data_IF_127660136401
#
_entry.id   IF_127660136401
#
_cell.length_a   1.000
_cell.length_b   1.000
_cell.length_c   1.000
_cell.angle_alpha   90.00
_cell.angle_beta   90.00
_cell.angle_gamma   90.00
#
_symmetry.space_group_name_H-M   'P 1'
#
loop_
_entity.id
_entity.type
_entity.pdbx_description
1 polymer ?
#
# COMPACT_ATOMS: atom_id res chain seq x y z
N UNK A 1 18.84 -15.27 20.04
CA UNK A 1 18.88 -15.60 18.47
C UNK A 1 17.94 -14.72 17.55
N UNK A 2 16.52 -14.69 17.73
CA UNK A 2 15.90 -13.33 17.02
C UNK A 2 15.96 -12.34 17.51
N UNK A 3 16.11 -12.21 18.91
CA UNK A 3 16.60 -10.47 19.43
C UNK A 3 17.81 -9.60 18.65
N UNK A 4 18.71 -10.69 18.98
CA UNK A 4 20.66 -10.77 18.77
C UNK A 4 20.30 -9.91 17.34
N UNK A 5 19.68 -10.71 16.02
CA UNK A 5 19.79 -10.68 14.38
C UNK A 5 19.33 -8.63 14.31
N UNK A 6 17.84 -8.62 14.92
CA UNK A 6 17.22 -7.39 14.92
C UNK A 6 18.47 -6.86 15.35
N UNK A 7 18.73 -6.57 17.14
CA UNK A 7 19.62 -5.68 17.25
C UNK A 7 21.20 -5.30 16.72
N UNK A 8 21.58 -6.25 15.75
CA UNK A 8 22.57 -6.26 14.80
C UNK A 8 21.96 -5.69 13.01
N UNK A 9 21.12 -5.66 12.87
CA UNK A 9 20.37 -5.07 11.80
C UNK A 9 20.51 -3.66 11.92
N UNK A 10 19.76 -3.09 13.15
CA UNK A 10 19.72 -1.87 13.31
C UNK A 10 21.26 -1.11 13.78
N UNK A 11 21.99 -1.49 14.09
CA UNK A 11 23.41 -1.55 14.02
C UNK A 11 24.01 -1.23 12.55
N UNK A 12 23.59 -2.21 11.62
CA UNK A 12 23.92 -1.95 10.21
C UNK A 12 23.85 -1.10 9.61
N UNK A 13 22.03 -0.73 9.58
CA UNK A 13 21.58 0.24 8.84
C UNK A 13 22.03 1.88 9.67
N UNK A 14 22.51 1.89 10.90
CA UNK A 14 23.28 3.07 11.44
C UNK A 14 23.99 3.58 11.05
N UNK A 15 25.29 2.12 10.40
CA UNK A 15 26.55 2.28 10.02
C UNK A 15 26.11 2.84 8.26
N UNK A 16 25.53 2.89 7.73
CA UNK A 16 24.95 2.27 6.43
C UNK A 16 24.75 4.10 6.52
N UNK A 17 24.04 4.23 7.14
CA UNK A 17 23.74 6.10 6.99
C UNK A 17 25.07 6.64 7.33
N UNK A 18 25.60 6.29 8.09
CA UNK A 18 26.71 7.16 8.45
C UNK A 18 28.17 6.79 6.85
N UNK A 19 28.09 5.78 6.53
CA UNK A 19 28.66 5.39 5.31
C UNK A 19 28.00 6.61 3.71
N UNK A 20 26.73 6.60 3.65
CA UNK A 20 26.26 7.80 3.20
C UNK A 20 25.92 8.95 3.31
N UNK A 21 26.12 9.63 4.80
CA UNK A 21 26.71 10.61 4.45
C UNK A 21 27.99 11.16 4.76
N UNK A 22 28.96 10.01 4.64
CA UNK A 22 30.32 10.57 4.02
C UNK A 22 30.18 10.25 2.69
N UNK A 23 29.72 9.99 1.98
CA UNK A 23 29.37 9.43 0.04
C UNK A 23 29.25 11.21 0.15
N UNK A 24 27.58 11.93 0.63
CA UNK A 24 27.43 12.74 0.25
C UNK A 24 28.25 14.19 0.21
N UNK A 25 28.74 13.83 1.38
CA UNK A 25 30.12 15.04 2.05
C UNK A 25 31.38 14.94 0.68
N UNK A 26 31.84 13.54 0.37
CA UNK A 26 32.67 13.61 -0.99
C UNK A 26 32.10 13.37 -2.59
N UNK A 27 30.73 13.98 -2.56
CA UNK A 27 30.62 14.07 -3.60
C UNK A 27 30.48 12.66 -4.63
N UNK A 28 30.69 11.43 -3.88
CA UNK A 28 30.67 10.14 -4.33
C UNK A 28 29.45 9.72 -4.84
N UNK A 29 28.76 10.16 -6.05
CA UNK A 29 27.39 9.54 -6.33
C UNK A 29 27.25 8.22 -6.23
N UNK A 30 28.00 7.12 -6.92
CA UNK A 30 28.12 5.99 -7.29
C UNK A 30 28.20 5.36 -5.50
N UNK A 31 28.76 5.53 -4.63
CA UNK A 31 28.48 5.70 -3.29
C UNK A 31 26.71 5.71 -3.12
N UNK A 32 26.70 7.03 -2.87
CA UNK A 32 25.10 7.73 -2.43
C UNK A 32 24.01 6.66 -3.24
N UNK A 33 24.17 6.07 -4.58
CA UNK A 33 23.01 5.46 -4.88
C UNK A 33 23.45 3.88 -4.35
N UNK A 34 24.72 3.66 -4.38
CA UNK A 34 24.95 2.52 -3.32
C UNK A 34 24.46 2.05 -2.28
N UNK A 35 24.30 3.08 -1.24
CA UNK A 35 24.03 3.13 -0.21
C UNK A 35 22.45 3.30 0.35
N UNK A 36 22.11 4.48 -0.79
CA UNK A 36 20.72 4.58 -0.66
C UNK A 36 19.63 3.41 -0.91
N UNK A 37 19.85 2.61 -2.27
CA UNK A 37 19.08 1.31 -2.67
C UNK A 37 19.38 0.46 -1.31
N UNK A 38 20.38 0.14 -0.61
CA UNK A 38 20.56 -0.30 0.46
C UNK A 38 19.63 -0.60 1.73
N UNK A 39 19.62 1.00 1.85
CA UNK A 39 18.64 1.62 2.90
C UNK A 39 17.51 1.33 2.49
N UNK A 40 16.64 1.24 1.67
CA UNK A 40 15.17 0.98 0.89
C UNK A 40 15.37 -0.18 0.92
N UNK A 41 16.07 -1.27 0.80
CA UNK A 41 16.29 -2.53 0.75
C UNK A 41 15.86 -3.24 2.13
N UNK A 42 16.62 -2.48 2.73
CA UNK A 42 17.27 -3.38 3.86
C UNK A 42 17.00 -2.68 5.08
N UNK A 43 16.04 -1.72 5.17
CA UNK A 43 15.48 -0.77 6.62
C UNK A 43 14.46 -1.05 6.40
N UNK A 44 13.81 -1.43 7.91
CA UNK A 44 12.51 -1.71 8.04
C UNK A 44 11.72 -0.70 9.17
N UNK A 45 12.50 0.65 9.65
CA UNK A 45 12.25 1.18 10.81
C UNK A 45 11.89 2.69 10.13
N UNK A 46 12.15 2.88 9.04
CA UNK A 46 12.62 4.62 8.59
C UNK A 46 11.46 4.67 7.01
N UNK A 47 10.90 5.74 7.04
CA UNK A 47 10.22 6.33 5.58
C UNK A 47 11.29 6.68 4.74
N UNK A 48 11.08 5.77 3.89
CA UNK A 48 12.32 5.75 2.59
C UNK A 48 12.37 7.01 1.90
N UNK A 49 11.64 7.74 2.00
CA UNK A 49 11.17 9.06 0.98
C UNK A 49 12.23 9.84 0.24
N UNK A 50 13.02 10.21 1.90
CA UNK A 50 15.10 10.95 1.46
C UNK A 50 15.23 9.67 0.61
N UNK A 51 15.74 8.24 1.00
CA UNK A 51 16.60 7.47 -0.18
C UNK A 51 16.52 7.67 -1.47
N UNK A 52 14.80 7.73 -1.52
CA UNK A 52 14.43 7.74 -3.09
C UNK A 52 14.69 9.09 -3.81
N UNK A 53 14.23 10.53 -2.74
CA UNK A 53 15.00 11.25 -3.78
C UNK A 53 16.25 11.70 -4.00
N UNK A 54 17.14 10.94 -2.82
CA UNK A 54 18.91 10.85 -3.12
C UNK A 54 18.77 9.95 -4.78
N UNK A 55 18.45 8.98 -4.82
CA UNK A 55 18.37 8.18 -6.22
C UNK A 55 17.83 9.00 -7.40
N UNK A 56 16.23 9.33 -7.31
CA UNK A 56 16.05 10.55 -8.11
C UNK A 56 16.67 11.27 -8.95
N UNK A 57 17.83 12.02 -7.73
CA UNK A 57 18.49 13.08 -8.27
C UNK A 57 19.84 12.53 -9.30
N UNK A 58 20.08 11.25 -8.83
CA UNK A 58 21.28 10.89 -9.49
C UNK A 58 21.38 10.00 -10.81
N UNK A 59 20.07 9.32 -10.81
CA UNK A 59 19.78 8.43 -11.96
C UNK A 59 19.25 9.22 -13.34
N UNK A 60 19.50 9.15 -14.09
CA UNK A 60 19.32 9.32 -15.67
C UNK A 60 17.44 9.59 -15.62
N UNK A 61 16.95 10.19 -16.16
CA UNK A 61 15.39 10.51 -16.47
C UNK A 61 15.19 9.43 -16.89
N UNK A 62 15.94 8.78 -18.09
CA UNK A 62 15.56 8.10 -19.06
C UNK A 62 15.76 6.15 -18.62
N UNK A 63 16.51 5.97 -17.38
CA UNK A 63 16.98 4.64 -16.82
C UNK A 63 15.81 4.96 -15.46
N UNK A 64 15.72 5.84 -14.92
CA UNK A 64 15.19 6.20 -13.64
C UNK A 64 13.61 4.94 -13.56
N UNK A 65 13.14 4.72 -14.49
CA UNK A 65 11.56 3.97 -14.60
C UNK A 65 12.26 2.46 -14.23
N UNK A 66 12.90 2.22 -14.96
CA UNK A 66 13.50 0.48 -14.96
C UNK A 66 14.15 0.55 -13.91
N UNK A 67 15.07 1.58 -13.32
CA UNK A 67 15.84 1.24 -11.78
C UNK A 67 14.60 1.22 -10.92
N UNK A 68 13.72 2.18 -10.76
CA UNK A 68 12.63 1.82 -9.77
C UNK A 68 11.78 0.66 -9.55
N UNK A 69 11.55 -0.16 -10.91
CA UNK A 69 10.81 -0.98 -11.22
C UNK A 69 11.66 -2.71 -10.66
N UNK A 70 12.63 -2.18 -10.84
CA UNK A 70 13.86 -3.32 -10.07
C UNK A 70 13.89 -3.03 -8.64
N UNK A 71 14.20 -1.88 -8.33
CA UNK A 71 14.05 -1.76 -6.56
C UNK A 71 13.01 -2.32 -6.33
N UNK A 72 11.65 -2.13 -6.54
CA UNK A 72 10.64 -2.60 -5.99
C UNK A 72 10.46 -4.16 -5.85
N UNK A 73 10.91 -4.58 -7.16
CA UNK A 73 10.93 -6.01 -7.33
C UNK A 73 11.85 -6.86 -6.60
N UNK A 74 12.56 -5.98 -6.38
CA UNK A 74 13.97 -7.28 -5.25
C UNK A 74 13.28 -6.66 -4.12
N UNK A 75 12.06 -6.37 -3.52
CA UNK A 75 11.55 -6.26 -1.86
C UNK A 75 10.85 -7.27 -1.68
N UNK A 76 11.07 -7.48 -0.23
CA UNK A 76 9.70 -8.35 0.33
C UNK A 76 8.20 -8.04 0.05
N UNK A 77 7.63 -8.72 -0.45
CA UNK A 77 5.77 -8.12 -0.67
C UNK A 77 5.77 -8.22 0.93
N UNK A 78 5.09 -7.23 1.43
CA UNK A 78 4.65 -6.89 3.03
C UNK A 78 3.42 -5.66 3.23
N UNK A 79 2.84 -5.67 3.73
CA UNK A 79 1.74 -4.69 4.09
C UNK A 79 2.69 -3.21 4.37
N UNK A 80 3.79 -2.66 5.15
CA UNK A 80 4.75 -1.84 5.37
C UNK A 80 5.26 -1.70 3.86
N UNK A 81 5.61 -2.81 2.86
CA UNK A 81 6.32 -2.82 1.26
C UNK A 81 5.23 -1.92 0.28
N UNK A 82 4.03 -2.34 0.50
CA UNK A 82 2.85 -1.81 -0.12
C UNK A 82 2.74 -0.53 0.27
N UNK A 83 2.71 -0.09 1.18
CA UNK A 83 2.45 1.99 1.84
C UNK A 83 3.95 2.19 1.01
N UNK A 84 4.97 2.07 1.25
CA UNK A 84 5.87 2.61 0.94
C UNK A 84 6.39 2.27 -1.02
N UNK A 85 5.94 1.72 -1.57
CA UNK A 85 5.47 1.51 -3.15
C UNK A 85 4.65 2.26 -3.54
N UNK A 86 3.62 2.41 -2.95
CA UNK A 86 2.25 3.40 -3.34
C UNK A 86 3.07 4.78 -2.82
N UNK A 87 3.64 5.78 -1.71
CA UNK A 87 4.06 6.42 -1.98
C UNK A 87 5.34 6.73 -3.57
N UNK A 88 6.07 6.07 -3.45
CA UNK A 88 6.89 5.84 -4.66
C UNK A 88 5.82 6.31 -6.02
N UNK A 89 4.74 5.28 -6.10
CA UNK A 89 4.13 5.53 -7.56
C UNK A 89 3.53 6.87 -7.60
N UNK A 90 2.92 7.21 -6.24
CA UNK A 90 2.31 8.65 -5.91
C UNK A 90 3.02 9.99 -6.52
N UNK A 91 4.62 9.66 -5.66
CA UNK A 91 5.51 10.93 -6.31
C UNK A 91 5.97 10.53 -7.90
N UNK A 92 5.34 9.66 -8.19
CA UNK A 92 6.12 9.30 -9.71
C UNK A 92 4.55 9.85 -10.69
N UNK A 93 3.36 9.89 -9.92
CA UNK A 93 2.02 9.75 -10.47
C UNK A 93 1.65 8.79 -11.54
N UNK A 94 2.50 7.58 -11.07
CA UNK A 94 2.15 6.31 -11.85
C UNK A 94 0.85 5.93 -11.33
N UNK A 95 -0.05 6.40 -11.40
CA UNK A 95 -0.93 5.89 -11.30
C UNK A 95 -1.99 4.23 -11.54
N UNK A 96 -1.39 4.04 -12.80
CA UNK A 96 -1.80 2.68 -13.40
C UNK A 96 -1.18 1.34 -12.40
N UNK A 97 -0.15 1.69 -11.84
CA UNK A 97 1.50 0.98 -11.26
C UNK A 97 0.59 0.81 -10.25
N UNK A 98 0.12 2.20 -9.69
CA UNK A 98 -0.35 2.30 -8.24
C UNK A 98 -1.79 1.50 -7.89
N UNK A 99 -2.33 1.53 -8.78
CA UNK A 99 -3.78 0.91 -9.15
C UNK A 99 -3.95 -0.78 -8.70
N UNK A 100 -2.73 -0.91 -9.55
CA UNK A 100 -2.05 -2.45 -9.65
C UNK A 100 -1.88 -2.88 -7.85
N UNK A 101 -0.80 -2.27 -7.62
CA UNK A 101 -0.70 -2.73 -6.33
C UNK A 101 -1.36 -2.37 -5.35
N UNK A 102 -2.43 -1.56 -5.03
CA UNK A 102 -3.75 -1.56 -4.14
C UNK A 102 -4.61 -3.04 -4.46
N UNK A 103 -4.50 -3.35 -5.93
CA UNK A 103 -5.46 -4.41 -6.25
C UNK A 103 -4.95 -5.73 -5.43
N UNK A 104 -3.35 -5.92 -5.46
CA UNK A 104 -3.06 -6.71 -5.25
C UNK A 104 -3.09 -7.12 -3.30
N UNK A 105 -3.19 -6.17 -2.59
CA UNK A 105 -3.36 -5.69 -0.88
C UNK A 105 -3.92 -6.17 -0.32
N UNK A 106 -5.17 -7.23 -0.92
CA UNK A 106 -6.27 -7.57 -0.38
C UNK A 106 -6.99 -7.02 0.59
N UNK A 107 -6.65 -5.13 0.67
CA UNK A 107 -7.24 -4.46 2.28
C UNK A 107 -7.91 -3.47 1.75
N UNK A 108 -9.22 -2.90 1.58
CA UNK A 108 -9.94 -2.30 1.80
C UNK A 108 -9.20 -0.74 2.36
N UNK A 109 -8.74 -1.17 3.69
CA UNK A 109 -7.91 0.33 4.10
C UNK A 109 -7.15 0.33 3.87
N UNK A 110 -6.52 -0.24 2.54
CA UNK A 110 -5.45 0.73 1.81
C UNK A 110 -5.73 0.60 0.40
N UNK A 111 -6.91 0.08 0.20
CA UNK A 111 -7.68 1.07 -0.97
C UNK A 111 -8.38 2.43 -0.69
N UNK A 112 -8.59 2.78 0.45
CA UNK A 112 -8.90 3.86 0.79
C UNK A 112 -8.17 4.92 1.30
N UNK A 113 -7.09 4.46 1.58
CA UNK A 113 -5.82 5.96 1.54
C UNK A 113 -5.17 6.33 0.62
N UNK A 114 -5.23 5.86 -0.44
CA UNK A 114 -4.77 6.07 -1.70
C UNK A 114 -6.21 6.26 -3.12
N UNK A 115 -7.37 6.47 -2.25
CA UNK A 115 -8.90 6.53 -3.02
C UNK A 115 -8.61 8.13 -3.59
N UNK A 116 -8.10 9.03 -2.75
CA UNK A 116 -8.09 10.69 -3.78
C UNK A 116 -7.04 10.50 -4.70
N UNK A 117 -6.20 9.43 -4.66
CA UNK A 117 -5.13 9.44 -5.90
C UNK A 117 -5.82 8.94 -7.02
N UNK A 118 -6.61 7.73 -6.93
CA UNK A 118 -7.38 6.91 -7.74
C UNK A 118 -8.58 7.35 -8.32
N UNK A 119 -9.25 7.79 -7.97
CA UNK A 119 -10.63 7.83 -7.84
C UNK A 119 -11.21 8.71 -9.09
N UNK A 120 -10.18 9.44 -9.70
CA UNK A 120 -10.48 10.43 -10.62
C UNK A 120 -10.82 9.51 -11.88
N UNK A 121 -9.95 8.38 -12.36
CA UNK A 121 -9.81 7.57 -13.48
C UNK A 121 -9.88 6.12 -13.06
N UNK A 122 -10.22 5.72 -12.02
CA UNK A 122 -10.52 4.27 -11.61
C UNK A 122 -11.66 4.06 -11.08
N UNK A 123 -12.67 4.76 -10.66
CA UNK A 123 -13.91 4.73 -9.64
C UNK A 123 -14.22 3.30 -9.73
N UNK A 124 -15.39 2.81 -10.89
CA UNK A 124 -15.81 2.05 -11.73
C UNK A 124 -14.99 0.72 -10.59
N UNK A 125 -13.98 0.92 -11.33
CA UNK A 125 -13.00 -0.58 -11.10
C UNK A 125 -12.56 -0.63 -9.54
N UNK A 126 -12.27 0.40 -8.41
CA UNK A 126 -11.84 0.22 -7.04
C UNK A 126 -13.56 0.03 -6.29
N UNK A 127 -14.39 0.39 -7.08
CA UNK A 127 -16.17 -0.13 -5.99
C UNK A 127 -16.17 -1.67 -6.52
N UNK A 128 -15.92 -2.13 -7.99
CA UNK A 128 -16.00 -3.60 -8.01
C UNK A 128 -14.79 -4.03 -7.59
N UNK A 129 -13.66 -4.14 -7.31
CA UNK A 129 -13.06 -4.56 -6.01
C UNK A 129 -13.23 -4.41 -5.01
N UNK A 130 -13.86 -3.39 -4.22
CA UNK A 130 -14.43 -3.15 -3.35
C UNK A 130 -15.57 -4.40 -2.64
N UNK A 131 -16.25 -4.35 -3.89
CA UNK A 131 -17.32 -5.87 -3.76
C UNK A 131 -17.09 -6.89 -3.70
N UNK A 132 -16.10 -6.99 -4.27
CA UNK A 132 -15.55 -8.51 -4.07
C UNK A 132 -15.17 -8.94 -2.67
N UNK A 133 -14.30 -7.66 -2.29
CA UNK A 133 -13.60 -8.19 -1.23
C UNK A 133 -14.79 -8.05 0.19
N UNK A 134 -15.53 -7.50 0.09
CA UNK A 134 -16.86 -7.61 1.26
C UNK A 134 -17.73 -8.87 0.59
N UNK A 135 -18.22 -9.44 -0.35
CA UNK A 135 -18.67 -10.21 -0.25
C UNK A 135 -17.88 -11.70 0.01
N UNK A 136 -16.49 -12.07 -0.08
CA UNK A 136 -15.78 -12.91 0.32
C UNK A 136 -15.48 -12.38 2.13
N UNK A 137 -15.58 -11.27 2.78
CA UNK A 137 -15.86 -11.25 4.03
C UNK A 137 -17.24 -11.37 4.81
N UNK A 138 -17.55 -11.73 4.19
CA UNK A 138 -19.45 -11.95 4.64
C UNK A 138 -19.97 -13.29 4.43
N UNK A 139 -18.86 -13.70 3.34
CA UNK A 139 -19.16 -15.45 3.07
C UNK A 139 -18.38 -15.76 4.47
N UNK A 140 -17.24 -15.54 4.69
CA UNK A 140 -16.07 -16.03 5.76
C UNK A 140 -16.39 -15.92 6.91
N UNK A 141 -16.85 -15.00 7.31
CA UNK A 141 -16.77 -14.38 9.10
C UNK A 141 -18.55 -14.39 9.43
N UNK A 142 -18.44 -15.43 10.26
CA UNK A 142 -19.83 -15.58 11.59
C UNK A 142 -20.60 -14.42 12.41
N UNK A 143 -19.45 -13.59 12.48
CA UNK A 143 -19.75 -12.83 14.21
C UNK A 143 -20.14 -11.46 14.10
N UNK A 144 -20.77 -10.89 14.90
CA UNK A 144 -21.40 -9.42 15.03
C UNK A 144 -20.10 -8.49 14.67
N UNK A 145 -19.45 -8.99 15.06
CA UNK A 145 -18.24 -7.52 15.12
C UNK A 145 -17.46 -7.40 13.35
N UNK A 146 -17.83 -8.46 12.93
CA UNK A 146 -17.07 -8.54 11.25
C UNK A 146 -18.54 -7.80 11.01
N UNK A 147 -19.47 -8.41 10.75
CA UNK A 147 -20.69 -7.46 10.07
C UNK A 147 -20.42 -6.08 10.21
N UNK A 148 -20.44 -5.52 11.43
CA UNK A 148 -20.10 -3.89 11.90
C UNK A 148 -19.28 -3.46 10.64
N UNK A 149 -18.37 -4.32 10.71
CA UNK A 149 -16.84 -3.64 10.33
C UNK A 149 -17.29 -3.76 8.40
N UNK A 150 -17.75 -4.75 7.79
CA UNK A 150 -18.59 -4.84 6.30
C UNK A 150 -19.33 -3.95 6.34
N UNK A 151 -20.59 -3.40 7.08
CA UNK A 151 -21.26 -2.28 6.78
C UNK A 151 -20.72 -0.91 7.12
N UNK A 152 -19.54 -0.53 7.40
CA UNK A 152 -18.74 0.29 7.73
C UNK A 152 -18.17 1.07 6.30
N UNK A 153 -17.71 -0.58 5.41
CA UNK A 153 -16.84 -0.90 4.48
C UNK A 153 -17.53 -0.48 3.60
N UNK A 154 -18.93 -0.95 3.16
CA UNK A 154 -20.11 -0.88 2.27
C UNK A 154 -20.41 0.46 2.38
N UNK A 155 -20.98 1.39 3.65
CA UNK A 155 -21.04 2.93 3.80
C UNK A 155 -20.14 3.63 2.80
N UNK A 156 -18.85 3.89 3.15
CA UNK A 156 -17.76 4.05 2.59
C UNK A 156 -17.73 4.07 0.81
N UNK A 157 -17.49 2.73 0.32
CA UNK A 157 -18.20 2.85 -1.56
C UNK A 157 -19.32 3.22 -1.55
N UNK A 158 -20.28 3.52 -0.84
CA UNK A 158 -21.98 3.90 -1.34
C UNK A 158 -21.42 5.58 -1.39
N UNK A 159 -20.66 6.25 -0.52
CA UNK A 159 -20.07 7.68 -0.90
C UNK A 159 -18.93 7.94 -2.18
N UNK A 160 -18.65 6.52 -2.72
CA UNK A 160 -17.38 6.53 -3.61
C UNK A 160 -17.89 6.82 -5.13
N UNK A 161 -19.39 6.07 -5.40
CA UNK A 161 -20.05 6.86 -6.36
C UNK A 161 -21.40 6.17 -7.19
N UNK A 162 -21.66 4.94 -6.75
CA UNK A 162 -22.34 4.52 -7.02
C UNK A 162 -23.35 3.61 -6.12
N UNK A 163 -24.58 4.20 -5.77
CA UNK A 163 -25.39 3.58 -4.76
C UNK A 163 -26.15 2.65 -5.20
N UNK A 164 -26.99 2.92 -6.19
CA UNK A 164 -27.41 1.25 -6.89
C UNK A 164 -26.55 0.09 -6.67
N UNK A 165 -25.49 0.22 -7.40
CA UNK A 165 -24.65 -1.46 -7.31
C UNK A 165 -24.66 -1.73 -6.03
N UNK A 166 -24.47 -0.87 -4.76
CA UNK A 166 -24.03 -1.23 -3.00
C UNK A 166 -25.49 -1.40 -2.58
N UNK A 167 -26.85 -1.21 -2.88
CA UNK A 167 -27.80 -1.42 -2.63
C UNK A 167 -28.29 -2.64 -2.89
N UNK A 168 -28.16 -3.44 -4.15
CA UNK A 168 -28.27 -4.42 -4.52
C UNK A 168 -26.97 -5.70 -3.95
N UNK A 169 -25.73 -5.45 -3.63
CA UNK A 169 -24.88 -6.00 -2.94
C UNK A 169 -25.41 -6.63 -1.68
N UNK A 170 -25.96 -5.13 -0.77
CA UNK A 170 -26.28 -5.51 0.69
C UNK A 170 -28.21 -6.34 0.50
N UNK A 171 -28.49 -6.46 -0.66
CA UNK A 171 -30.09 -6.81 -0.52
C UNK A 171 -29.96 -8.27 -0.89
N UNK A 172 -28.96 -9.26 -1.30
CA UNK A 172 -28.52 -9.74 -1.70
C UNK A 172 -28.38 -10.84 -0.40
N UNK A 173 -27.33 -10.56 0.76
CA UNK A 173 -26.75 -10.93 1.61
C UNK A 173 -28.04 -11.16 2.80
N UNK A 174 -28.55 -9.98 2.77
CA UNK A 174 -30.11 -9.91 3.66
C UNK A 174 -30.85 -11.67 3.51
N UNK A 175 -30.83 -12.21 2.17
CA UNK A 175 -31.87 -13.13 2.20
C UNK A 175 -31.23 -14.81 2.69
N UNK A 176 -29.62 -14.46 3.09
CA UNK A 176 -29.22 -15.33 3.02
C UNK A 176 -28.47 -15.66 4.84
N UNK A 177 -28.04 -14.08 5.55
CA UNK A 177 -28.23 -13.89 6.75
C UNK A 177 -29.40 -13.86 7.40
N UNK A 178 -29.51 -14.89 8.64
CA UNK A 178 -31.05 -14.75 9.25
C UNK A 178 -30.91 -14.02 9.96
N UNK A 179 -32.47 -13.10 10.12
CA UNK A 179 -32.64 -12.16 10.57
C UNK A 179 -32.63 -11.65 11.71
N UNK A 180 -31.74 -12.24 12.89
CA UNK A 180 -31.88 -11.87 14.79
C UNK A 180 -30.97 -10.75 14.70
N UNK A 181 -30.38 -10.43 14.03
CA UNK A 181 -29.64 -9.09 15.26
C UNK A 181 -29.22 -7.74 13.60
N UNK A 182 -30.29 -7.41 13.09
CA UNK A 182 -29.89 -6.48 11.65
C UNK A 182 -31.32 -5.19 12.74
N UNK A 183 -30.57 -4.62 13.74
CA UNK A 183 -30.92 -3.88 13.86
C UNK A 183 -30.98 -2.29 12.82
N UNK A 184 -31.72 -1.47 13.08
CA UNK A 184 -32.21 -0.81 11.83
C UNK A 184 -30.63 1.03 11.94
N UNK A 185 -29.40 0.42 11.29
CA UNK A 185 -28.04 1.52 11.08
C UNK A 185 -27.96 1.49 9.57
N UNK A 186 -28.44 1.66 8.83
CA UNK A 186 -28.76 2.56 7.48
C UNK A 186 -29.57 3.58 7.60
#
# INVERSE_FOLDING_TARGET
MEKDKARWAGRANEWRNYQLKIALASTDDAAVVKFARKLILQDSHHDKMEYYQLLKARISKKEWESYLDELISGTPKSYAHVHQVAKFYVAEKWYDKLFQLVKQAYSIDVIKEYESYLAKDYTPELVALCESHIRRLLSENVGRNHYKNAVRKIRWIKKLGDVERVENLVALDRHDYKPKQIEPYL
#
